data_IF_112804592656
#
_entry.id   IF_112804592656
#
_cell.length_a   1.000
_cell.length_b   1.000
_cell.length_c   1.000
_cell.angle_alpha   90.00
_cell.angle_beta   90.00
_cell.angle_gamma   90.00
#
_symmetry.space_group_name_H-M   'P 1'
#
loop_
_entity.id
_entity.type
_entity.pdbx_description
1 polymer ?
#
# COMPACT_ATOMS: atom_id res chain seq x y z
N UNK A 1 2.65 -8.84 8.05
CA UNK A 1 1.78 -7.85 8.66
C UNK A 1 1.26 -7.49 10.05
N UNK A 2 2.30 -8.91 10.95
CA UNK A 2 1.65 -8.49 12.18
C UNK A 2 1.77 -7.22 13.01
N UNK A 3 3.43 -7.25 13.10
CA UNK A 3 4.13 -6.01 13.52
C UNK A 3 3.67 -4.93 12.64
N UNK A 4 3.16 -4.37 11.43
CA UNK A 4 3.00 -3.24 10.34
C UNK A 4 1.94 -2.82 11.14
N UNK A 5 0.61 -3.34 11.34
CA UNK A 5 -0.26 -2.63 12.21
C UNK A 5 -0.29 -2.26 13.58
N UNK A 6 0.70 -2.15 13.94
CA UNK A 6 1.18 -1.20 15.12
C UNK A 6 1.44 0.13 14.91
N UNK A 7 1.16 0.82 13.26
CA UNK A 7 1.30 1.71 12.99
C UNK A 7 0.19 2.87 13.43
N UNK A 8 0.61 3.70 13.88
CA UNK A 8 -0.77 5.07 14.73
C UNK A 8 -2.06 5.24 13.79
N UNK A 9 -2.73 5.12 14.37
CA UNK A 9 -4.47 5.44 13.82
C UNK A 9 -5.06 5.76 14.98
N UNK A 10 -6.27 6.42 14.67
CA UNK A 10 -6.80 7.46 15.52
C UNK A 10 -7.75 6.35 16.15
N UNK A 11 -8.11 6.44 17.69
CA UNK A 11 -9.00 5.30 18.71
C UNK A 11 -8.66 3.81 17.93
N UNK A 12 -7.27 3.47 17.31
CA UNK A 12 -7.19 1.69 17.01
C UNK A 12 -8.53 1.53 16.28
N UNK A 13 -8.90 2.61 15.23
CA UNK A 13 -9.93 1.75 13.92
C UNK A 13 -9.06 0.80 13.29
N UNK A 14 -7.93 0.90 12.60
CA UNK A 14 -7.47 -0.30 11.94
C UNK A 14 -8.11 0.21 10.86
N UNK A 15 -8.17 1.28 10.14
CA UNK A 15 -9.03 1.84 8.75
C UNK A 15 -8.25 1.09 7.61
N UNK A 16 -7.45 0.14 7.39
CA UNK A 16 -7.14 -0.65 6.54
C UNK A 16 -7.53 -1.93 6.11
N UNK A 17 -7.87 -2.88 5.21
CA UNK A 17 -7.84 -4.07 5.07
C UNK A 17 -6.67 -4.22 3.83
N UNK A 18 -6.64 -5.83 3.60
CA UNK A 18 -5.61 -6.35 2.54
C UNK A 18 -6.80 -7.72 1.50
N UNK A 19 -6.21 -7.17 0.42
CA UNK A 19 -6.17 -8.51 -0.50
C UNK A 19 -5.11 -9.06 -0.97
N UNK A 20 -4.80 -10.44 -0.42
CA UNK A 20 -2.94 -10.56 -1.47
C UNK A 20 -3.55 -11.49 -2.72
N UNK A 21 -3.02 -11.22 -3.92
CA UNK A 21 -2.88 -11.59 -4.88
C UNK A 21 -1.68 -12.44 -5.31
N UNK A 22 -1.60 -13.37 -5.42
CA UNK A 22 -0.47 -14.50 -6.10
C UNK A 22 -0.25 -14.32 -7.57
N UNK A 23 1.11 -15.02 -7.83
CA UNK A 23 0.40 -15.24 -9.65
C UNK A 23 -0.42 -16.45 -9.99
N UNK A 24 -0.39 -17.40 -9.78
CA UNK A 24 -1.39 -18.29 -9.67
C UNK A 24 -2.63 -18.38 -9.78
N UNK A 25 -3.24 -17.19 -8.78
CA UNK A 25 -4.54 -16.35 -8.87
C UNK A 25 -4.96 -15.69 -9.98
N UNK A 26 -4.22 -15.25 -10.79
CA UNK A 26 -5.00 -13.93 -11.65
C UNK A 26 -5.83 -14.20 -12.78
N UNK A 27 -6.12 -15.08 -12.60
CA UNK A 27 -7.37 -15.82 -13.66
C UNK A 27 -8.39 -14.63 -13.72
N UNK A 28 -8.51 -13.89 -15.01
CA UNK A 28 -9.20 -12.72 -15.29
C UNK A 28 -9.08 -11.22 -13.94
N UNK A 29 -7.54 -11.64 -13.45
CA UNK A 29 -7.20 -9.83 -13.72
C UNK A 29 -6.18 -9.52 -14.35
N UNK A 30 -6.08 -9.19 -15.66
CA UNK A 30 -5.44 -8.74 -16.82
C UNK A 30 -4.39 -7.68 -16.01
N UNK A 31 -5.06 -7.23 -15.67
CA UNK A 31 -4.87 -5.90 -15.17
C UNK A 31 -3.39 -5.42 -14.29
N UNK A 32 -2.81 -6.56 -13.42
CA UNK A 32 -1.85 -6.73 -12.91
C UNK A 32 -0.59 -6.91 -14.11
N UNK A 33 0.68 -6.33 -13.11
CA UNK A 33 1.98 -6.78 -13.87
C UNK A 33 2.10 -8.02 -14.03
N UNK A 34 2.25 -8.81 -15.16
CA UNK A 34 2.93 -10.07 -14.97
C UNK A 34 4.00 -10.61 -14.38
N UNK A 35 4.73 -9.49 -14.62
CA UNK A 35 6.47 -9.61 -14.17
C UNK A 35 6.69 -9.59 -12.29
N UNK A 36 5.46 -9.22 -11.53
CA UNK A 36 5.61 -9.06 -10.43
C UNK A 36 4.96 -10.19 -9.59
N UNK A 37 5.48 -11.11 -8.81
CA UNK A 37 5.49 -12.35 -8.28
C UNK A 37 3.79 -12.26 -7.70
N UNK A 38 3.66 -11.04 -6.99
CA UNK A 38 2.51 -11.18 -5.88
C UNK A 38 2.32 -9.58 -5.78
N UNK A 39 1.18 -9.18 -5.30
CA UNK A 39 0.42 -7.72 -5.26
C UNK A 39 -0.37 -7.99 -3.51
N UNK A 40 0.09 -7.17 -2.78
CA UNK A 40 -0.99 -6.85 -1.85
C UNK A 40 -1.46 -5.48 -1.79
N UNK A 41 -2.93 -5.24 -2.15
CA UNK A 41 -3.69 -4.37 -2.42
C UNK A 41 -4.30 -3.91 -0.39
N UNK A 42 -4.07 -2.49 -0.63
CA UNK A 42 -4.31 -2.62 0.84
C UNK A 42 -5.80 -1.08 0.28
N UNK A 43 -6.47 -1.71 1.17
CA UNK A 43 -7.84 -0.61 0.68
C UNK A 43 -8.18 0.09 2.43
N UNK A 44 -9.32 0.98 2.09
CA UNK A 44 -9.52 1.44 3.40
C UNK A 44 -11.03 2.14 3.48
N UNK A 45 -11.53 2.41 4.49
CA UNK A 45 -12.92 2.76 4.58
C UNK A 45 -13.25 3.87 3.99
N UNK A 46 -13.93 4.36 2.88
CA UNK A 46 -14.38 5.93 1.88
C UNK A 46 -14.92 6.60 2.73
N UNK A 47 -14.43 7.54 3.44
CA UNK A 47 -15.07 8.47 3.96
C UNK A 47 -15.31 9.80 3.62
N UNK A 48 -16.66 10.45 3.75
CA UNK A 48 -17.10 11.63 2.93
C UNK A 48 -16.72 12.56 3.43
N UNK A 49 -16.17 12.69 5.10
CA UNK A 49 -15.73 13.71 5.84
C UNK A 49 -14.10 13.65 5.12
N UNK A 50 -13.81 14.81 4.97
CA UNK A 50 -12.09 14.90 4.35
C UNK A 50 -11.27 14.88 5.50
N UNK A 51 -11.37 15.41 6.73
CA UNK A 51 -10.84 15.02 7.98
C UNK A 51 -10.67 13.77 8.45
N UNK A 52 -11.68 13.02 8.27
CA UNK A 52 -11.45 11.59 8.69
C UNK A 52 -10.74 10.79 7.58
N UNK A 53 -10.92 10.82 6.41
CA UNK A 53 -10.29 10.18 4.84
C UNK A 53 -9.17 10.84 4.73
N UNK A 54 -8.26 11.89 5.48
CA UNK A 54 -6.73 11.99 5.25
C UNK A 54 -6.23 11.36 6.78
N UNK A 55 -6.97 11.22 7.88
CA UNK A 55 -6.78 10.71 9.00
C UNK A 55 -6.32 9.21 8.80
N UNK A 56 -7.76 8.09 7.88
CA UNK A 56 -7.06 7.31 7.60
C UNK A 56 -6.28 7.01 6.33
N UNK A 57 -6.11 7.74 5.52
CA UNK A 57 -5.39 7.58 4.37
C UNK A 57 -3.87 7.89 4.74
N UNK A 58 -3.39 8.86 6.42
CA UNK A 58 -1.94 8.90 6.91
C UNK A 58 -1.87 7.59 8.10
N UNK A 59 -2.95 6.98 8.00
CA UNK A 59 -2.42 5.61 9.05
C UNK A 59 -2.63 4.56 8.25
N UNK A 60 -2.94 4.41 7.00
CA UNK A 60 -2.59 3.27 6.27
C UNK A 60 -1.84 3.33 5.75
N UNK A 61 -0.77 4.63 5.21
CA UNK A 61 0.92 5.11 4.81
C UNK A 61 1.72 4.94 5.41
N UNK A 62 1.64 5.05 7.14
CA UNK A 62 2.21 4.77 7.91
C UNK A 62 2.34 3.19 8.28
N UNK A 63 1.35 2.50 8.31
CA UNK A 63 1.39 1.00 8.09
C UNK A 63 2.19 0.46 6.98
N UNK A 64 2.22 0.77 5.77
CA UNK A 64 2.95 0.66 4.36
C UNK A 64 4.50 1.01 4.60
N UNK A 65 4.57 1.97 5.35
CA UNK A 65 6.36 2.10 5.55
C UNK A 65 6.65 1.20 6.64
N UNK A 66 5.68 0.74 7.90
CA UNK A 66 6.39 -0.26 8.70
C UNK A 66 6.48 -1.62 8.20
N UNK A 67 5.42 -2.26 7.18
CA UNK A 67 5.57 -3.16 6.23
C UNK A 67 6.90 -3.18 5.24
N UNK A 68 7.08 -1.84 4.55
CA UNK A 68 8.34 -2.18 3.48
C UNK A 68 9.86 -2.12 4.58
N UNK A 69 9.37 -1.78 5.71
CA UNK A 69 11.09 -2.10 6.30
C UNK A 69 10.81 -3.33 7.16
N UNK A 70 9.89 -3.89 7.81
CA UNK A 70 10.08 -4.86 8.15
C UNK A 70 10.05 -6.15 6.74
N UNK A 71 9.25 -5.87 5.52
CA UNK A 71 9.53 -6.70 4.44
C UNK A 71 11.42 -6.66 4.11
N UNK A 72 11.84 -5.48 4.38
CA UNK A 72 13.31 -5.85 3.73
C UNK A 72 14.33 -6.12 4.68
N UNK A 73 13.92 -6.23 5.54
CA UNK A 73 14.87 -6.83 6.85
C UNK A 73 14.99 -8.52 5.68
N UNK A 74 13.64 -9.30 5.67
CA UNK A 74 13.40 -10.41 5.18
C UNK A 74 13.54 -10.63 3.45
N UNK A 75 14.14 -9.49 3.24
CA UNK A 75 14.71 -9.79 1.71
C UNK A 75 13.51 -9.46 0.68
N UNK A 76 12.36 -9.06 0.98
CA UNK A 76 11.11 -8.99 0.39
C UNK A 76 11.15 -7.16 -0.22
N UNK A 77 11.56 -7.08 -1.38
CA UNK A 77 11.14 -5.68 -1.75
C UNK A 77 9.15 -5.79 -2.43
N UNK A 78 9.23 -4.06 -1.84
CA UNK A 78 7.69 -3.99 -1.74
C UNK A 78 8.06 -2.73 -2.55
N UNK A 79 7.48 -2.39 -3.78
CA UNK A 79 7.30 -1.15 -4.50
C UNK A 79 5.69 -0.36 -4.20
N UNK A 80 5.45 0.84 -4.24
CA UNK A 80 4.06 1.47 -3.78
C UNK A 80 3.75 1.47 -5.29
N UNK A 81 2.56 0.94 -5.98
CA UNK A 81 1.95 1.69 -7.19
C UNK A 81 0.65 2.13 -6.84
N UNK A 82 0.71 2.72 -8.06
CA UNK A 82 -0.83 3.24 -8.56
C UNK A 82 -1.08 3.26 -9.64
N UNK A 83 -2.49 2.68 -9.64
CA UNK A 83 -3.04 2.43 -11.16
C UNK A 83 -4.17 2.93 -11.41
N UNK A 84 -4.78 3.52 -12.88
CA UNK A 84 -5.73 4.57 -12.84
C UNK A 84 -6.99 3.42 -12.52
N UNK A 85 -6.43 2.20 -12.34
CA UNK A 85 -8.53 1.24 -12.47
C UNK A 85 -8.13 1.13 -10.87
N UNK A 86 -7.53 1.53 -10.21
CA UNK A 86 -7.86 1.86 -8.33
C UNK A 86 -8.89 2.43 -8.43
N UNK A 87 -9.39 3.30 -9.27
CA UNK A 87 -10.83 4.10 -8.91
C UNK A 87 -11.93 3.75 -9.64
N UNK A 88 -11.83 2.48 -10.39
CA UNK A 88 -12.67 1.68 -11.52
C UNK A 88 -13.52 0.90 -10.56
N UNK A 89 -14.83 1.27 -10.52
CA UNK A 89 -15.62 0.23 -9.95
C UNK A 89 -16.15 -0.92 -10.22
N UNK A 90 -15.69 -1.31 -11.16
CA UNK A 90 -16.04 -2.63 -11.88
C UNK A 90 -14.89 -3.42 -11.54
N UNK A 91 -13.82 -3.05 -11.65
CA UNK A 91 -12.38 -3.51 -10.67
C UNK A 91 -12.15 -3.78 -9.56
N UNK A 92 -12.65 -2.77 -8.81
CA UNK A 92 -13.28 -2.83 -7.14
C UNK A 92 -13.82 -4.39 -7.25
N UNK A 93 -15.13 -4.15 -7.67
CA UNK A 93 -16.27 -5.54 -7.49
C UNK A 93 -15.71 -6.27 -7.83
N UNK A 94 -14.62 -6.56 -8.67
CA UNK A 94 -14.21 -8.17 -9.19
C UNK A 94 -13.24 -8.34 -8.17
N UNK A 95 -12.57 -7.50 -7.63
CA UNK A 95 -11.75 -7.95 -6.50
C UNK A 95 -12.50 -8.59 -4.93
N UNK A 96 -13.55 -8.40 -5.37
CA UNK A 96 -14.41 -8.22 -3.79
C UNK A 96 -14.27 -6.99 -2.84
N UNK A 97 -13.91 -5.89 -3.25
CA UNK A 97 -13.97 -4.64 -2.95
C UNK A 97 -15.67 -3.80 -2.75
N UNK A 98 -15.91 -3.72 -1.33
CA UNK A 98 -17.53 -3.01 -1.41
C UNK A 98 -17.45 -1.73 -1.57
N UNK A 99 -18.40 -0.75 -1.73
CA UNK A 99 -18.80 0.59 -2.13
C UNK A 99 -18.30 1.42 -1.45
N UNK A 100 -18.36 0.92 0.47
CA UNK A 100 -17.68 1.58 1.08
C UNK A 100 -16.36 1.72 1.75
N UNK A 101 -15.70 0.71 0.60
CA UNK A 101 -14.13 0.99 0.46
C UNK A 101 -13.26 1.25 -0.82
N UNK A 102 -12.26 1.76 -0.91
CA UNK A 102 -11.44 2.11 -1.78
C UNK A 102 -9.74 1.53 -1.36
N UNK A 103 -9.58 1.13 -2.75
CA UNK A 103 -8.27 1.11 -2.99
C UNK A 103 -7.47 2.60 -2.29
N UNK A 104 -6.57 1.95 -1.29
CA UNK A 104 -5.43 2.85 -1.03
C UNK A 104 -3.96 3.10 -1.84
N UNK A 105 -3.83 2.07 -1.72
CA UNK A 105 -2.31 1.54 -2.63
C UNK A 105 -2.39 0.04 -2.77
N UNK A 106 -1.62 -0.70 -4.02
CA UNK A 106 -1.26 -1.56 -4.20
C UNK A 106 0.24 -1.69 -3.94
N UNK A 107 0.55 -3.08 -3.34
CA UNK A 107 2.03 -3.45 -3.02
C UNK A 107 2.59 -4.17 -3.74
N UNK A 108 3.28 -4.11 -4.73
CA UNK A 108 4.20 -5.14 -5.65
C UNK A 108 4.98 -6.24 -4.76
N UNK A 109 5.04 -7.12 -4.92
CA UNK A 109 5.95 -7.55 -4.01
C UNK A 109 6.84 -8.99 -4.70
N UNK A 110 7.83 -8.52 -4.47
CA UNK A 110 9.24 -9.65 -4.76
C UNK A 110 10.22 -9.89 -4.55
N UNK A 111 11.15 -11.32 -4.26
CA UNK A 111 12.48 -11.17 -3.67
C UNK A 111 13.75 -10.81 -4.57
N UNK A 112 14.79 -10.33 -3.04
CA UNK A 112 15.43 -9.40 -3.92
C UNK A 112 16.73 -10.71 -3.72
N UNK A 113 17.64 -10.72 -4.53
CA UNK A 113 18.79 -11.62 -4.83
C UNK A 113 19.79 -10.52 -4.23
N UNK A 114 19.85 -9.65 -4.85
CA UNK A 114 20.80 -8.43 -4.45
C UNK A 114 20.22 -7.07 -4.19
N UNK A 115 21.18 -6.36 -3.17
CA UNK A 115 20.69 -5.50 -2.26
C UNK A 115 20.84 -4.36 -3.29
N UNK A 116 19.92 -3.37 -4.07
CA UNK A 116 20.08 -2.52 -4.88
C UNK A 116 20.10 -1.06 -4.61
N UNK A 117 21.03 -0.78 -5.66
CA UNK A 117 22.21 0.17 -5.00
C UNK A 117 21.48 1.16 -4.60
N UNK A 118 21.80 2.49 -3.60
CA UNK A 118 20.94 3.19 -3.65
C UNK A 118 21.07 4.55 -3.81
N UNK A 119 20.37 5.45 -4.80
CA UNK A 119 20.61 5.84 -4.99
C UNK A 119 20.72 7.37 -4.51
N UNK A 120 21.78 7.87 -5.08
CA UNK A 120 22.33 9.00 -3.87
C UNK A 120 20.87 9.96 -3.94
N UNK A 121 20.58 9.55 -2.40
CA UNK A 121 19.53 11.13 -2.11
C UNK A 121 20.38 12.29 -2.21
N UNK A 122 19.65 13.44 -2.64
CA UNK A 122 19.69 14.99 -2.37
C UNK A 122 19.66 15.05 -0.99
N UNK A 123 20.56 15.39 -0.46
CA UNK A 123 21.14 15.34 0.82
C UNK A 123 19.89 16.87 1.10
N UNK A 124 18.92 16.53 1.61
CA UNK A 124 17.50 17.52 2.13
C UNK A 124 18.28 18.09 3.17
N UNK A 125 18.64 19.48 2.68
CA UNK A 125 18.81 20.65 3.48
C UNK A 125 17.38 20.91 3.99
N UNK A 126 17.38 20.40 5.05
CA UNK A 126 15.80 20.68 6.06
C UNK A 126 15.42 22.20 5.82
N UNK A 127 15.00 22.17 4.91
CA UNK A 127 13.20 23.41 4.83
C UNK A 127 12.63 23.47 6.25
N UNK A 128 13.14 24.84 7.26
CA UNK A 128 12.62 24.78 8.44
C UNK A 128 13.01 26.18 8.45
N UNK A 129 11.89 26.76 9.04
CA UNK A 129 11.17 28.03 9.47
C UNK A 129 11.04 28.28 10.39
N UNK A 130 11.75 29.31 11.00
CA UNK A 130 11.46 29.99 12.31
C UNK A 130 10.82 31.49 12.30
N UNK A 131 9.42 31.15 12.72
CA UNK A 131 8.67 32.18 12.76
C UNK A 131 8.51 32.94 14.64
#
# INVERSE_FOLDING_TARGET
>A
LNHAVWAPNHRLREPWKFIYIANDNREGLEFFHKQVPAHLIVTMKNESDAYKHDENLAAVFCLIQNFKLLAWEKKLGVNVSFYDWMFDRGVCQKLGIPEKERIAAVLDLGFYLEIPEAKPASVASLKWRLL
#
